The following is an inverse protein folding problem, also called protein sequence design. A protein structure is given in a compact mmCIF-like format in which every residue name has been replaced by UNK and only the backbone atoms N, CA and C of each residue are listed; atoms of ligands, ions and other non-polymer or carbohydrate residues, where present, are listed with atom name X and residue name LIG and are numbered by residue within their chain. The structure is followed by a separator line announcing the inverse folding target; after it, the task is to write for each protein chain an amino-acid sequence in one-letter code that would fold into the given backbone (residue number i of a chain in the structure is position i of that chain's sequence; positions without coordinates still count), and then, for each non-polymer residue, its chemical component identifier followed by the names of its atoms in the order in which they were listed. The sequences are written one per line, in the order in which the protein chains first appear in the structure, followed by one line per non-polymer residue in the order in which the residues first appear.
data_IF_651028810545
#
_entry.id   IF_651028810545
#
_cell.length_a   1.000
_cell.length_b   1.000
_cell.length_c   1.000
_cell.angle_alpha   90.00
_cell.angle_beta   90.00
_cell.angle_gamma   90.00
#
_symmetry.space_group_name_H-M   'P 1'
#
loop_
_entity.id
_entity.type
_entity.pdbx_description
1 polymer ?
2 non-polymer ?
3 non-polymer ?
4 non-polymer ?
5 non-polymer ?
6 water ?
#
# COMPACT_ATOMS: atom_id res chain seq x y z
N UNK A 6 7.62 3.83 -24.88
CA UNK A 6 6.20 3.39 -24.75
C UNK A 6 5.89 2.26 -25.73
N UNK A 7 6.02 2.49 -27.03
CA UNK A 7 5.96 1.38 -28.01
C UNK A 7 7.28 0.62 -27.96
N UNK A 8 7.23 -0.58 -27.39
CA UNK A 8 8.43 -1.41 -27.13
C UNK A 8 8.08 -2.93 -27.26
N UNK A 9 8.79 -3.67 -28.06
CA UNK A 9 8.49 -5.11 -28.22
C UNK A 9 9.19 -5.95 -27.12
N UNK A 10 8.53 -6.96 -26.58
CA UNK A 10 9.22 -7.94 -25.73
C UNK A 10 10.21 -8.79 -26.52
N UNK A 11 11.36 -9.15 -25.90
CA UNK A 11 12.21 -10.14 -26.54
C UNK A 11 11.62 -11.52 -26.56
N UNK A 12 12.20 -12.42 -27.35
CA UNK A 12 11.86 -13.83 -27.28
C UNK A 12 12.07 -14.31 -25.84
N UNK A 13 11.10 -15.06 -25.33
CA UNK A 13 11.17 -15.69 -24.01
C UNK A 13 10.64 -17.09 -24.08
N UNK A 14 11.22 -17.98 -23.29
CA UNK A 14 10.74 -19.33 -23.20
C UNK A 14 10.18 -19.53 -21.80
N UNK A 15 8.91 -19.86 -21.70
CA UNK A 15 8.26 -20.11 -20.40
C UNK A 15 7.11 -21.05 -20.64
N UNK A 16 6.55 -21.62 -19.56
CA UNK A 16 5.45 -22.54 -19.75
C UNK A 16 4.21 -21.90 -20.38
N UNK A 17 3.57 -22.66 -21.24
CA UNK A 17 2.35 -22.19 -21.90
C UNK A 17 1.24 -22.03 -20.87
N UNK A 18 0.49 -20.89 -20.91
CA UNK A 18 -0.70 -20.80 -20.07
C UNK A 18 -1.67 -21.91 -20.43
N UNK A 19 -2.37 -22.39 -19.43
CA UNK A 19 -3.29 -23.49 -19.59
C UNK A 19 -4.74 -22.95 -19.52
N UNK A 20 -5.37 -22.75 -20.66
CA UNK A 20 -6.71 -22.16 -20.71
C UNK A 20 -7.76 -22.94 -19.90
N UNK A 21 -7.63 -24.27 -19.90
CA UNK A 21 -8.61 -25.11 -19.24
C UNK A 21 -8.17 -25.60 -17.86
N UNK A 22 -7.22 -24.88 -17.25
CA UNK A 22 -6.82 -25.12 -15.85
C UNK A 22 -6.85 -23.78 -15.11
N UNK A 23 -7.68 -23.67 -14.07
CA UNK A 23 -7.60 -22.46 -13.24
C UNK A 23 -6.25 -22.28 -12.57
N UNK A 24 -5.81 -21.04 -12.42
CA UNK A 24 -4.49 -20.80 -11.83
C UNK A 24 -4.60 -20.95 -10.29
N UNK A 25 -5.78 -20.70 -9.74
CA UNK A 25 -6.09 -21.02 -8.34
C UNK A 25 -7.46 -21.62 -8.29
N UNK A 26 -7.61 -22.69 -7.50
CA UNK A 26 -8.89 -23.33 -7.31
C UNK A 26 -9.50 -22.98 -5.93
N UNK A 27 -8.78 -22.20 -5.14
CA UNK A 27 -9.16 -21.91 -3.77
C UNK A 27 -9.50 -20.47 -3.46
N UNK A 28 -9.25 -19.57 -4.42
CA UNK A 28 -9.44 -18.15 -4.19
C UNK A 28 -9.95 -17.51 -5.49
N UNK A 29 -10.55 -16.34 -5.30
CA UNK A 29 -10.96 -15.44 -6.35
C UNK A 29 -9.75 -14.70 -6.88
N UNK A 30 -9.51 -14.79 -8.18
CA UNK A 30 -8.30 -14.14 -8.77
C UNK A 30 -8.63 -12.93 -9.67
N UNK A 31 -9.91 -12.61 -9.77
CA UNK A 31 -10.34 -11.41 -10.51
C UNK A 31 -11.59 -10.84 -9.84
N UNK A 32 -11.66 -9.51 -9.75
CA UNK A 32 -12.83 -8.89 -9.12
C UNK A 32 -13.98 -8.88 -10.13
N UNK A 33 -15.21 -8.59 -9.70
CA UNK A 33 -16.32 -8.48 -10.67
C UNK A 33 -16.24 -7.29 -11.65
N UNK A 34 -15.30 -6.36 -11.44
CA UNK A 34 -15.03 -5.33 -12.40
C UNK A 34 -13.73 -5.60 -13.15
N UNK A 35 -13.31 -6.88 -13.14
CA UNK A 35 -12.21 -7.35 -13.99
C UNK A 35 -10.86 -6.78 -13.60
N UNK A 36 -10.69 -6.52 -12.30
CA UNK A 36 -9.35 -6.18 -11.75
C UNK A 36 -8.73 -7.50 -11.24
N UNK A 37 -7.51 -7.80 -11.64
CA UNK A 37 -6.81 -8.94 -11.03
C UNK A 37 -6.69 -8.80 -9.51
N UNK A 38 -6.85 -9.93 -8.81
CA UNK A 38 -6.53 -10.08 -7.39
C UNK A 38 -5.22 -10.86 -7.35
N UNK A 39 -4.19 -10.23 -6.86
CA UNK A 39 -2.83 -10.72 -7.00
C UNK A 39 -2.49 -11.70 -5.86
N UNK A 40 -2.43 -12.98 -6.26
CA UNK A 40 -1.99 -14.08 -5.40
C UNK A 40 -0.83 -14.79 -6.09
N UNK A 41 0.00 -15.49 -5.32
CA UNK A 41 0.99 -16.31 -5.92
C UNK A 41 0.31 -17.37 -6.79
N UNK A 42 0.90 -17.60 -7.94
CA UNK A 42 0.31 -18.53 -8.92
C UNK A 42 -0.45 -17.84 -10.02
N UNK A 43 -0.76 -16.56 -9.86
CA UNK A 43 -1.49 -15.81 -10.87
C UNK A 43 -0.58 -15.16 -11.92
N UNK A 44 0.69 -14.95 -11.61
CA UNK A 44 1.58 -14.16 -12.47
C UNK A 44 2.90 -14.84 -12.74
N UNK A 45 3.42 -14.58 -13.93
CA UNK A 45 4.80 -14.92 -14.31
C UNK A 45 5.59 -13.63 -14.19
N UNK A 46 6.39 -13.57 -13.15
CA UNK A 46 7.14 -12.38 -12.84
C UNK A 46 8.19 -12.05 -13.90
N UNK A 47 8.65 -13.05 -14.68
CA UNK A 47 9.60 -12.76 -15.75
C UNK A 47 9.00 -11.90 -16.86
N UNK A 48 7.74 -12.18 -17.19
CA UNK A 48 7.06 -11.38 -18.21
C UNK A 48 6.81 -9.99 -17.66
N UNK A 49 6.33 -9.89 -16.43
CA UNK A 49 6.04 -8.58 -15.85
C UNK A 49 7.29 -7.74 -15.72
N UNK A 50 8.38 -8.36 -15.24
CA UNK A 50 9.61 -7.60 -15.12
C UNK A 50 10.04 -7.03 -16.45
N UNK A 51 9.95 -7.82 -17.51
CA UNK A 51 10.29 -7.32 -18.86
C UNK A 51 9.43 -6.13 -19.23
N UNK A 52 8.11 -6.26 -19.07
CA UNK A 52 7.22 -5.19 -19.45
C UNK A 52 7.55 -3.89 -18.73
N UNK A 53 7.77 -3.97 -17.40
CA UNK A 53 8.03 -2.78 -16.63
C UNK A 53 9.44 -2.25 -16.80
N UNK A 54 10.45 -3.09 -16.98
CA UNK A 54 11.79 -2.60 -17.22
C UNK A 54 11.90 -1.95 -18.58
N UNK A 55 11.19 -2.47 -19.56
CA UNK A 55 11.17 -1.79 -20.91
C UNK A 55 10.58 -0.39 -20.90
N UNK A 56 9.67 -0.10 -19.95
CA UNK A 56 9.07 1.23 -19.81
C UNK A 56 9.88 2.12 -18.89
N UNK A 57 11.02 1.62 -18.41
CA UNK A 57 11.92 2.30 -17.45
C UNK A 57 11.18 2.82 -16.23
N UNK A 58 10.53 1.90 -15.54
CA UNK A 58 9.64 2.26 -14.46
C UNK A 58 10.39 2.62 -13.20
N UNK A 59 9.99 3.73 -12.57
CA UNK A 59 10.47 4.13 -11.27
C UNK A 59 9.33 4.03 -10.25
N UNK A 60 9.57 3.37 -9.13
CA UNK A 60 8.59 3.19 -8.09
C UNK A 60 9.00 3.99 -6.88
N UNK A 61 8.12 4.86 -6.38
CA UNK A 61 8.31 5.55 -5.12
C UNK A 61 7.66 4.77 -4.01
N UNK A 62 8.32 4.67 -2.87
CA UNK A 62 7.76 4.04 -1.67
C UNK A 62 7.72 5.10 -0.61
N UNK A 63 6.53 5.40 -0.09
CA UNK A 63 6.37 6.34 1.02
C UNK A 63 6.17 5.59 2.32
N UNK A 64 6.77 6.09 3.38
CA UNK A 64 6.66 5.52 4.71
C UNK A 64 6.80 6.65 5.71
N UNK A 65 5.97 6.63 6.74
CA UNK A 65 5.99 7.63 7.79
C UNK A 65 6.61 7.04 9.03
N UNK A 66 7.58 7.76 9.61
CA UNK A 66 8.22 7.31 10.81
C UNK A 66 8.26 8.49 11.75
N UNK A 67 7.18 8.66 12.49
CA UNK A 67 6.97 9.85 13.28
C UNK A 67 7.03 9.48 14.74
N UNK A 68 7.73 10.29 15.53
CA UNK A 68 7.95 10.03 16.95
C UNK A 68 8.63 8.70 17.15
N UNK A 69 8.09 7.80 17.98
CA UNK A 69 8.81 6.60 18.34
C UNK A 69 8.89 5.58 17.18
N UNK A 70 8.11 5.80 16.12
CA UNK A 70 8.09 4.83 15.03
C UNK A 70 9.35 4.88 14.17
N UNK A 71 10.24 5.84 14.42
CA UNK A 71 11.58 5.78 13.81
C UNK A 71 12.28 4.46 14.10
N UNK A 72 11.96 3.80 15.21
CA UNK A 72 12.59 2.56 15.55
C UNK A 72 12.37 1.44 14.53
N UNK A 73 11.31 1.55 13.72
CA UNK A 73 10.94 0.52 12.78
C UNK A 73 11.65 0.65 11.45
N UNK A 74 12.29 1.78 11.20
CA UNK A 74 12.87 2.05 9.89
C UNK A 74 14.00 1.11 9.49
N UNK A 75 14.86 0.71 10.40
CA UNK A 75 16.05 -0.06 9.98
C UNK A 75 15.61 -1.38 9.38
N UNK A 76 14.73 -2.11 10.08
CA UNK A 76 14.23 -3.38 9.54
C UNK A 76 13.40 -3.20 8.29
N UNK A 77 12.57 -2.17 8.30
CA UNK A 77 11.73 -1.89 7.15
C UNK A 77 12.58 -1.70 5.91
N UNK A 78 13.59 -0.82 6.02
CA UNK A 78 14.39 -0.49 4.83
C UNK A 78 15.34 -1.63 4.41
N UNK A 79 15.94 -2.32 5.39
CA UNK A 79 16.81 -3.46 5.10
C UNK A 79 16.06 -4.53 4.34
N UNK A 80 14.88 -4.87 4.82
CA UNK A 80 14.09 -5.89 4.18
C UNK A 80 13.49 -5.43 2.84
N UNK A 81 13.15 -4.14 2.72
CA UNK A 81 12.77 -3.63 1.42
C UNK A 81 13.88 -3.80 0.41
N UNK A 82 15.14 -3.59 0.85
CA UNK A 82 16.24 -3.82 -0.05
C UNK A 82 16.36 -5.24 -0.56
N UNK A 83 15.93 -6.21 0.23
CA UNK A 83 16.00 -7.61 -0.18
C UNK A 83 14.84 -8.01 -1.06
N UNK A 84 13.69 -7.37 -0.90
CA UNK A 84 12.45 -7.89 -1.46
C UNK A 84 11.60 -6.97 -2.31
N UNK A 85 11.81 -5.64 -2.25
CA UNK A 85 10.86 -4.67 -2.87
C UNK A 85 11.40 -4.18 -4.19
N UNK A 86 10.73 -4.56 -5.28
CA UNK A 86 11.05 -4.06 -6.60
C UNK A 86 12.53 -4.22 -6.99
N UNK A 87 13.16 -5.31 -6.55
CA UNK A 87 14.60 -5.49 -6.86
C UNK A 87 14.77 -5.60 -8.37
N UNK A 88 15.74 -4.84 -8.89
CA UNK A 88 16.00 -4.71 -10.33
C UNK A 88 15.42 -3.52 -11.02
N UNK A 89 14.47 -2.86 -10.32
CA UNK A 89 13.80 -1.68 -10.81
C UNK A 89 14.30 -0.43 -10.09
N UNK A 90 14.05 0.74 -10.67
CA UNK A 90 14.43 2.00 -10.01
C UNK A 90 13.46 2.28 -8.90
N UNK A 91 13.99 2.54 -7.72
CA UNK A 91 13.20 2.80 -6.52
C UNK A 91 13.64 4.11 -5.86
N UNK A 92 12.68 4.87 -5.39
CA UNK A 92 12.94 6.08 -4.60
C UNK A 92 12.15 5.95 -3.31
N UNK A 93 12.84 5.82 -2.20
CA UNK A 93 12.16 5.76 -0.90
C UNK A 93 11.96 7.19 -0.45
N UNK A 94 10.79 7.46 0.16
CA UNK A 94 10.51 8.76 0.74
C UNK A 94 10.15 8.53 2.19
N UNK A 95 11.06 8.90 3.09
CA UNK A 95 10.84 8.70 4.49
C UNK A 95 10.37 10.01 5.10
N UNK A 96 9.11 10.04 5.54
CA UNK A 96 8.54 11.22 6.17
C UNK A 96 8.77 11.10 7.65
N UNK A 97 9.38 12.10 8.29
CA UNK A 97 9.70 11.96 9.70
C UNK A 97 9.82 13.34 10.36
N UNK A 98 9.57 13.38 11.64
CA UNK A 98 9.85 14.59 12.45
C UNK A 98 11.28 14.58 12.99
N UNK A 99 12.05 13.52 12.76
CA UNK A 99 13.41 13.40 13.28
C UNK A 99 14.38 12.96 12.18
N UNK A 100 14.74 13.87 11.27
CA UNK A 100 15.66 13.45 10.20
C UNK A 100 16.93 12.73 10.68
N UNK A 101 17.48 13.16 11.82
CA UNK A 101 18.72 12.55 12.28
C UNK A 101 18.57 11.12 12.79
N UNK A 102 17.33 10.66 13.01
CA UNK A 102 17.10 9.34 13.52
C UNK A 102 16.91 8.34 12.37
N UNK A 103 17.01 8.78 11.13
CA UNK A 103 16.84 7.82 10.02
C UNK A 103 18.12 6.98 9.92
N UNK A 104 18.01 5.66 10.01
CA UNK A 104 19.24 4.81 9.99
C UNK A 104 19.90 4.84 8.61
N UNK A 105 21.23 4.63 8.60
CA UNK A 105 21.99 4.68 7.34
C UNK A 105 21.96 3.30 6.74
N UNK A 106 21.03 3.04 5.84
CA UNK A 106 20.87 1.68 5.28
C UNK A 106 21.50 1.71 3.90
N UNK A 107 22.27 0.66 3.61
CA UNK A 107 22.99 0.58 2.36
C UNK A 107 22.00 0.18 1.27
N UNK A 108 22.00 0.94 0.17
CA UNK A 108 21.06 0.69 -0.90
C UNK A 108 21.72 0.09 -2.13
N UNK A 109 20.97 -0.78 -2.83
CA UNK A 109 21.42 -1.28 -4.11
C UNK A 109 21.44 -0.24 -5.18
N UNK A 110 22.11 -0.56 -6.28
CA UNK A 110 22.21 0.37 -7.38
C UNK A 110 20.80 0.73 -7.92
N UNK A 111 20.64 1.99 -8.33
CA UNK A 111 19.40 2.48 -8.89
C UNK A 111 18.33 2.76 -7.87
N UNK A 112 18.70 2.81 -6.58
CA UNK A 112 17.77 2.99 -5.51
C UNK A 112 18.25 4.17 -4.69
N UNK A 113 17.34 5.05 -4.35
CA UNK A 113 17.71 6.23 -3.57
C UNK A 113 16.73 6.51 -2.50
N UNK A 114 17.13 7.31 -1.51
CA UNK A 114 16.27 7.61 -0.37
C UNK A 114 16.31 9.09 -0.09
N UNK A 115 15.14 9.66 0.13
CA UNK A 115 15.01 11.09 0.51
C UNK A 115 14.29 11.14 1.83
N UNK A 116 14.73 12.02 2.71
CA UNK A 116 14.14 12.23 4.00
C UNK A 116 13.32 13.52 3.89
N UNK A 117 12.05 13.43 4.24
CA UNK A 117 11.11 14.55 4.15
C UNK A 117 10.70 14.90 5.55
N UNK A 118 11.07 16.10 5.99
CA UNK A 118 10.76 16.49 7.37
C UNK A 118 9.36 17.06 7.46
N UNK A 119 8.57 16.48 8.36
CA UNK A 119 7.17 16.88 8.60
C UNK A 119 6.89 17.00 10.08
N UNK A 120 5.79 17.67 10.39
CA UNK A 120 5.39 17.82 11.77
C UNK A 120 4.83 16.54 12.36
N UNK A 121 5.02 16.38 13.67
CA UNK A 121 4.40 15.35 14.48
C UNK A 121 3.13 15.84 15.14
N UNK A 122 2.03 15.13 14.96
CA UNK A 122 0.81 15.32 15.77
C UNK A 122 0.86 14.53 17.04
N UNK A 123 0.14 15.00 18.06
CA UNK A 123 0.13 14.36 19.37
C UNK A 123 -0.53 13.02 19.36
N UNK A 124 -1.74 12.99 18.78
CA UNK A 124 -2.52 11.78 18.76
C UNK A 124 -2.12 10.88 17.59
N UNK A 125 -1.91 9.63 17.91
CA UNK A 125 -1.58 8.63 16.88
C UNK A 125 -2.61 8.64 15.74
N UNK A 126 -3.88 8.89 16.08
CA UNK A 126 -4.93 8.91 15.06
C UNK A 126 -4.66 10.00 14.04
N UNK A 127 -4.26 11.16 14.53
CA UNK A 127 -3.94 12.24 13.66
C UNK A 127 -2.64 12.02 12.85
N UNK A 128 -1.63 11.41 13.48
CA UNK A 128 -0.43 11.06 12.75
C UNK A 128 -0.82 10.15 11.55
N UNK A 129 -1.64 9.15 11.83
CA UNK A 129 -2.04 8.19 10.81
C UNK A 129 -2.86 8.86 9.71
N UNK A 130 -3.85 9.67 10.11
CA UNK A 130 -4.77 10.32 9.17
C UNK A 130 -4.13 11.38 8.30
N UNK A 131 -3.17 12.12 8.88
CA UNK A 131 -2.51 13.22 8.19
C UNK A 131 -1.53 12.74 7.13
N UNK A 132 -1.25 11.43 7.09
CA UNK A 132 -0.50 10.91 5.95
C UNK A 132 -1.16 11.25 4.62
N UNK A 133 -2.51 11.23 4.56
CA UNK A 133 -3.14 11.56 3.29
C UNK A 133 -2.85 12.97 2.79
N UNK A 134 -2.98 13.95 3.69
CA UNK A 134 -2.60 15.31 3.36
C UNK A 134 -1.12 15.43 2.92
N UNK A 135 -0.25 14.76 3.64
CA UNK A 135 1.17 14.89 3.40
C UNK A 135 1.58 14.22 2.10
N UNK A 136 1.04 13.04 1.83
CA UNK A 136 1.27 12.41 0.54
C UNK A 136 0.75 13.25 -0.61
N UNK A 137 -0.50 13.74 -0.52
CA UNK A 137 -1.11 14.54 -1.62
C UNK A 137 -0.24 15.76 -1.99
N UNK A 138 0.24 16.41 -0.92
CA UNK A 138 1.07 17.65 -0.98
C UNK A 138 2.37 17.32 -1.71
N UNK A 139 3.04 16.24 -1.29
CA UNK A 139 4.30 15.84 -1.94
C UNK A 139 4.15 15.30 -3.36
N UNK A 140 2.92 14.94 -3.74
CA UNK A 140 2.68 14.61 -5.15
C UNK A 140 3.11 15.80 -6.05
N UNK A 141 2.70 17.03 -5.74
CA UNK A 141 3.27 18.19 -6.45
C UNK A 141 4.74 18.48 -6.13
N UNK A 142 5.14 18.41 -4.88
CA UNK A 142 6.54 18.80 -4.55
C UNK A 142 7.60 17.96 -5.30
N UNK A 143 7.34 16.68 -5.45
CA UNK A 143 8.36 15.75 -5.89
C UNK A 143 7.85 14.62 -6.75
N UNK A 144 6.74 13.99 -6.35
CA UNK A 144 6.48 12.68 -6.90
C UNK A 144 6.13 12.68 -8.38
N UNK A 145 5.36 13.68 -8.83
CA UNK A 145 5.04 13.79 -10.24
C UNK A 145 6.26 13.86 -11.16
N UNK A 146 7.32 14.51 -10.68
CA UNK A 146 8.56 14.68 -11.45
C UNK A 146 9.59 13.56 -11.22
N UNK A 147 9.37 12.70 -10.22
CA UNK A 147 10.39 11.71 -9.84
C UNK A 147 10.03 10.26 -10.02
N UNK A 148 8.75 9.90 -9.94
CA UNK A 148 8.37 8.49 -10.01
C UNK A 148 7.16 8.29 -10.91
N UNK A 149 6.97 7.04 -11.35
CA UNK A 149 5.82 6.63 -12.14
C UNK A 149 4.66 6.12 -11.28
N UNK A 150 5.00 5.37 -10.26
CA UNK A 150 4.02 4.78 -9.33
C UNK A 150 4.42 5.13 -7.93
N UNK A 151 3.42 5.19 -7.05
CA UNK A 151 3.65 5.33 -5.60
C UNK A 151 3.03 4.17 -4.87
N UNK A 152 3.78 3.68 -3.90
CA UNK A 152 3.38 2.60 -3.01
C UNK A 152 3.43 3.22 -1.60
N UNK A 153 2.32 3.17 -0.86
CA UNK A 153 2.18 3.91 0.39
C UNK A 153 1.89 2.94 1.46
N UNK A 154 2.84 2.73 2.38
CA UNK A 154 2.75 1.69 3.40
C UNK A 154 3.03 2.16 4.81
N UNK A 155 2.54 1.35 5.77
CA UNK A 155 2.90 1.44 7.19
C UNK A 155 4.40 1.07 7.37
N UNK A 156 5.01 1.66 8.42
CA UNK A 156 6.39 1.40 8.73
C UNK A 156 6.60 0.26 9.72
N UNK A 157 5.56 -0.11 10.48
CA UNK A 157 5.68 -1.12 11.51
C UNK A 157 5.58 -2.53 10.95
N UNK A 158 6.44 -2.79 9.95
CA UNK A 158 6.30 -3.90 9.03
C UNK A 158 7.68 -4.32 8.56
N UNK A 159 7.73 -5.51 8.01
CA UNK A 159 8.95 -6.00 7.34
C UNK A 159 8.56 -6.80 6.11
N UNK A 160 9.40 -6.71 5.10
CA UNK A 160 9.30 -7.58 3.94
C UNK A 160 9.93 -8.92 4.22
N UNK A 161 9.21 -9.99 3.92
CA UNK A 161 9.73 -11.35 4.03
C UNK A 161 9.80 -12.12 2.72
N UNK A 162 9.20 -11.57 1.66
CA UNK A 162 9.23 -12.24 0.38
C UNK A 162 8.97 -11.17 -0.68
N UNK A 163 9.05 -11.62 -1.92
CA UNK A 163 8.93 -10.75 -3.10
C UNK A 163 7.73 -9.83 -3.08
N UNK A 164 7.97 -8.53 -3.23
CA UNK A 164 6.93 -7.57 -3.56
C UNK A 164 7.42 -6.79 -4.76
N UNK A 165 6.83 -7.04 -5.90
CA UNK A 165 7.35 -6.53 -7.13
C UNK A 165 6.33 -5.91 -8.07
N UNK A 166 6.72 -5.82 -9.33
CA UNK A 166 5.93 -5.05 -10.28
C UNK A 166 4.54 -5.63 -10.59
N UNK A 167 4.29 -6.88 -10.19
CA UNK A 167 2.96 -7.43 -10.23
C UNK A 167 1.89 -6.55 -9.57
N UNK A 168 2.28 -5.72 -8.61
CA UNK A 168 1.31 -4.86 -7.90
C UNK A 168 0.97 -3.60 -8.68
N UNK A 169 1.80 -3.25 -9.69
CA UNK A 169 1.70 -1.90 -10.28
C UNK A 169 0.57 -1.81 -11.29
N UNK A 170 -0.15 -0.68 -11.18
CA UNK A 170 -1.43 -0.50 -11.89
C UNK A 170 -1.87 0.93 -11.60
N UNK A 171 -2.85 1.48 -12.31
CA UNK A 171 -3.24 2.82 -11.93
C UNK A 171 -3.68 3.00 -10.49
N UNK A 172 -4.44 2.08 -9.92
CA UNK A 172 -4.92 2.23 -8.55
C UNK A 172 -5.09 0.89 -7.90
N UNK A 173 -4.41 0.68 -6.77
CA UNK A 173 -4.56 -0.59 -6.06
C UNK A 173 -4.84 -0.39 -4.57
N UNK A 174 -5.62 -1.32 -4.05
CA UNK A 174 -5.77 -1.55 -2.61
C UNK A 174 -5.41 -2.97 -2.28
N UNK A 175 -5.32 -3.26 -0.99
CA UNK A 175 -4.86 -4.53 -0.46
C UNK A 175 -5.92 -5.08 0.52
N UNK A 176 -6.24 -6.35 0.39
CA UNK A 176 -7.17 -7.01 1.34
C UNK A 176 -6.59 -7.04 2.72
N UNK A 177 -7.29 -6.39 3.64
CA UNK A 177 -6.93 -6.42 5.06
C UNK A 177 -6.92 -7.88 5.55
N UNK A 178 -5.88 -8.27 6.29
CA UNK A 178 -5.77 -9.69 6.64
C UNK A 178 -6.82 -10.18 7.66
N UNK A 179 -7.37 -9.26 8.43
CA UNK A 179 -8.43 -9.58 9.38
C UNK A 179 -9.78 -9.88 8.76
N UNK A 180 -9.99 -9.54 7.47
CA UNK A 180 -11.36 -9.53 6.89
C UNK A 180 -11.51 -10.20 5.56
N UNK A 181 -10.45 -10.82 5.02
CA UNK A 181 -10.54 -11.30 3.63
C UNK A 181 -11.57 -12.41 3.51
N UNK A 182 -11.82 -13.15 4.57
CA UNK A 182 -12.86 -14.18 4.52
C UNK A 182 -14.19 -13.78 5.14
N UNK A 183 -14.36 -12.50 5.51
CA UNK A 183 -15.56 -12.04 6.20
C UNK A 183 -16.64 -11.56 5.27
N UNK A 184 -17.88 -11.65 5.74
CA UNK A 184 -19.01 -11.06 5.06
C UNK A 184 -18.99 -9.54 5.28
N UNK A 185 -19.55 -8.82 4.33
CA UNK A 185 -19.48 -7.36 4.32
C UNK A 185 -20.11 -6.72 5.54
N UNK A 186 -21.14 -7.35 6.09
CA UNK A 186 -21.74 -6.80 7.31
C UNK A 186 -20.76 -6.81 8.50
N UNK A 187 -19.81 -7.77 8.53
CA UNK A 187 -18.77 -7.83 9.55
C UNK A 187 -17.59 -6.87 9.31
N UNK A 188 -17.45 -6.35 8.09
CA UNK A 188 -16.42 -5.36 7.85
C UNK A 188 -16.58 -4.15 8.80
N UNK A 189 -15.47 -3.64 9.29
CA UNK A 189 -15.47 -2.50 10.20
C UNK A 189 -15.39 -1.16 9.47
N UNK A 190 -16.21 -1.01 8.44
CA UNK A 190 -16.40 0.27 7.78
C UNK A 190 -16.97 1.26 8.81
N UNK A 191 -16.86 2.53 8.51
CA UNK A 191 -17.61 3.56 9.25
C UNK A 191 -19.10 3.39 8.94
N UNK A 192 -19.89 3.29 9.99
CA UNK A 192 -21.32 3.00 9.89
C UNK A 192 -22.23 4.15 10.34
N UNK A 193 -21.65 5.30 10.69
CA UNK A 193 -22.43 6.46 11.08
C UNK A 193 -22.64 7.35 9.86
N UNK A 194 -23.91 7.61 9.46
CA UNK A 194 -24.17 8.46 8.30
C UNK A 194 -23.66 9.89 8.38
N UNK A 195 -23.30 10.33 9.58
CA UNK A 195 -22.82 11.69 9.79
C UNK A 195 -21.37 11.84 9.31
N UNK A 196 -20.68 10.71 9.07
CA UNK A 196 -19.29 10.74 8.56
C UNK A 196 -19.26 10.58 7.06
N UNK A 197 -18.31 11.30 6.43
CA UNK A 197 -18.05 11.16 5.01
C UNK A 197 -17.59 9.76 4.60
N UNK A 198 -17.09 8.98 5.55
CA UNK A 198 -16.65 7.60 5.30
C UNK A 198 -17.76 6.57 5.38
N UNK A 199 -18.99 7.00 5.64
CA UNK A 199 -20.09 6.07 5.83
C UNK A 199 -20.32 5.10 4.66
N UNK A 200 -20.41 3.83 4.99
CA UNK A 200 -20.81 2.78 4.04
C UNK A 200 -21.93 1.96 4.70
N UNK A 201 -23.11 1.91 4.05
CA UNK A 201 -24.22 1.09 4.54
C UNK A 201 -23.93 -0.40 4.58
N UNK A 202 -24.71 -1.12 5.40
CA UNK A 202 -24.49 -2.56 5.60
C UNK A 202 -24.60 -3.43 4.34
N UNK A 203 -25.32 -2.97 3.35
CA UNK A 203 -25.52 -3.70 2.11
C UNK A 203 -24.58 -3.27 0.97
N UNK A 204 -23.57 -2.48 1.28
CA UNK A 204 -22.57 -2.07 0.28
C UNK A 204 -21.20 -2.50 0.70
N UNK A 205 -20.30 -2.56 -0.27
CA UNK A 205 -18.93 -2.92 0.00
C UNK A 205 -18.51 -4.12 -0.82
N UNK A 206 -17.34 -4.03 -1.43
CA UNK A 206 -16.75 -5.17 -2.14
C UNK A 206 -15.80 -5.93 -1.24
N UNK A 207 -14.83 -5.20 -0.66
CA UNK A 207 -13.77 -5.76 0.18
C UNK A 207 -13.46 -4.77 1.32
N UNK A 208 -12.76 -5.26 2.36
CA UNK A 208 -12.20 -4.39 3.36
C UNK A 208 -10.73 -4.23 3.10
N UNK A 209 -10.38 -3.04 2.59
CA UNK A 209 -9.00 -2.75 2.24
C UNK A 209 -8.24 -2.23 3.43
N UNK A 210 -6.95 -2.58 3.48
CA UNK A 210 -6.08 -2.11 4.56
C UNK A 210 -5.50 -0.74 4.30
N UNK A 211 -5.58 0.15 5.30
CA UNK A 211 -4.92 1.44 5.19
C UNK A 211 -3.42 1.40 5.14
N UNK A 212 -2.85 0.26 5.51
CA UNK A 212 -1.40 0.07 5.57
C UNK A 212 -0.69 -0.21 4.23
N UNK A 213 -1.43 -0.34 3.13
CA UNK A 213 -0.80 -0.68 1.83
C UNK A 213 -1.71 -0.35 0.67
N UNK A 214 -1.48 0.78 0.01
CA UNK A 214 -2.23 1.15 -1.18
C UNK A 214 -1.28 1.86 -2.11
N UNK A 215 -1.72 2.16 -3.33
CA UNK A 215 -0.85 2.85 -4.26
C UNK A 215 -1.46 2.95 -5.62
N UNK A 216 -0.62 3.28 -6.57
CA UNK A 216 -1.08 3.48 -7.93
C UNK A 216 -0.15 4.40 -8.72
N UNK A 217 -0.64 4.90 -9.83
CA UNK A 217 0.08 5.96 -10.54
C UNK A 217 0.08 7.20 -9.67
N UNK A 218 1.03 8.09 -9.89
CA UNK A 218 1.03 9.34 -9.09
C UNK A 218 -0.28 10.07 -9.22
N UNK A 219 -0.81 10.18 -10.44
CA UNK A 219 -2.07 10.88 -10.64
C UNK A 219 -3.19 10.27 -9.78
N UNK A 220 -3.32 8.93 -9.81
CA UNK A 220 -4.42 8.31 -9.06
C UNK A 220 -4.18 8.38 -7.56
N UNK A 221 -2.92 8.33 -7.13
CA UNK A 221 -2.64 8.45 -5.70
C UNK A 221 -2.89 9.89 -5.22
N UNK A 222 -2.55 10.86 -6.04
CA UNK A 222 -2.87 12.25 -5.66
C UNK A 222 -4.38 12.43 -5.52
N UNK A 223 -5.16 11.85 -6.43
CA UNK A 223 -6.63 11.90 -6.35
C UNK A 223 -7.17 11.29 -5.08
N UNK A 224 -6.67 10.09 -4.79
CA UNK A 224 -7.14 9.38 -3.64
C UNK A 224 -6.81 10.12 -2.35
N UNK A 225 -5.56 10.54 -2.22
CA UNK A 225 -5.13 11.15 -0.97
C UNK A 225 -5.79 12.50 -0.74
N UNK A 226 -5.95 13.27 -1.82
CA UNK A 226 -6.66 14.55 -1.76
C UNK A 226 -8.10 14.33 -1.33
N UNK A 227 -8.77 13.36 -1.91
CA UNK A 227 -10.18 13.07 -1.57
C UNK A 227 -10.32 12.63 -0.15
N UNK A 228 -9.43 11.76 0.32
CA UNK A 228 -9.52 11.28 1.69
C UNK A 228 -9.24 12.43 2.68
N UNK A 229 -8.25 13.28 2.35
CA UNK A 229 -7.95 14.41 3.23
C UNK A 229 -9.14 15.39 3.29
N UNK A 230 -9.70 15.68 2.13
CA UNK A 230 -10.86 16.61 2.10
C UNK A 230 -12.03 16.03 2.88
N UNK A 231 -12.27 14.73 2.82
CA UNK A 231 -13.33 14.09 3.58
C UNK A 231 -13.06 14.15 5.09
N UNK A 232 -11.80 13.91 5.47
CA UNK A 232 -11.42 14.04 6.88
C UNK A 232 -11.70 15.43 7.42
N UNK A 233 -11.41 16.42 6.60
CA UNK A 233 -11.61 17.82 7.01
C UNK A 233 -13.07 18.15 7.18
N UNK A 234 -13.93 17.59 6.32
CA UNK A 234 -15.37 17.73 6.48
C UNK A 234 -15.79 17.09 7.80
N UNK A 235 -15.40 15.84 8.05
CA UNK A 235 -15.70 15.15 9.32
C UNK A 235 -15.24 15.98 10.55
N UNK A 236 -14.03 16.53 10.47
CA UNK A 236 -13.47 17.31 11.57
C UNK A 236 -14.33 18.53 11.83
N UNK A 237 -14.75 19.20 10.77
CA UNK A 237 -15.64 20.41 10.92
C UNK A 237 -16.99 20.03 11.51
N UNK A 238 -17.43 18.80 11.29
CA UNK A 238 -18.67 18.24 11.83
C UNK A 238 -18.52 17.52 13.17
N UNK A 239 -17.33 17.52 13.76
CA UNK A 239 -17.12 16.91 15.06
C UNK A 239 -17.14 15.41 15.10
N UNK A 240 -16.68 14.75 14.03
CA UNK A 240 -16.72 13.28 13.99
C UNK A 240 -15.38 12.81 13.43
N UNK A 241 -14.90 11.71 13.98
CA UNK A 241 -13.68 11.06 13.51
C UNK A 241 -14.03 9.62 13.17
N UNK A 242 -13.74 9.22 11.91
CA UNK A 242 -14.06 7.90 11.46
C UNK A 242 -13.42 6.82 12.36
N UNK A 243 -14.16 5.73 12.52
CA UNK A 243 -13.85 4.61 13.42
C UNK A 243 -12.42 4.06 13.24
N UNK A 244 -12.02 3.88 11.98
CA UNK A 244 -10.65 3.47 11.63
C UNK A 244 -9.93 4.50 10.76
N UNK A 245 -10.23 5.76 11.01
CA UNK A 245 -9.32 6.84 10.65
C UNK A 245 -9.08 6.81 9.13
N UNK A 246 -7.86 6.93 8.68
CA UNK A 246 -7.56 6.93 7.24
C UNK A 246 -8.08 5.66 6.57
N UNK A 247 -8.05 4.54 7.25
CA UNK A 247 -8.51 3.29 6.61
C UNK A 247 -10.00 3.37 6.28
N UNK A 248 -10.80 4.02 7.12
CA UNK A 248 -12.22 4.16 6.82
C UNK A 248 -12.47 4.97 5.57
N UNK A 249 -11.75 6.07 5.44
CA UNK A 249 -11.86 6.91 4.29
C UNK A 249 -11.33 6.24 3.01
N UNK A 250 -10.21 5.53 3.14
CA UNK A 250 -9.68 4.74 2.04
C UNK A 250 -10.73 3.78 1.51
N UNK A 251 -11.39 3.09 2.42
CA UNK A 251 -12.46 2.14 2.05
C UNK A 251 -13.63 2.79 1.31
N UNK A 252 -14.05 3.96 1.76
CA UNK A 252 -15.12 4.69 1.07
C UNK A 252 -14.66 5.09 -0.33
N UNK A 253 -13.42 5.57 -0.44
CA UNK A 253 -12.91 5.99 -1.72
C UNK A 253 -12.87 4.81 -2.71
N UNK A 254 -12.36 3.67 -2.27
CA UNK A 254 -12.21 2.51 -3.13
C UNK A 254 -13.51 1.82 -3.45
N UNK A 255 -14.53 2.03 -2.63
CA UNK A 255 -15.84 1.55 -2.99
C UNK A 255 -16.37 2.32 -4.18
N UNK A 256 -16.17 3.63 -4.19
CA UNK A 256 -16.74 4.50 -5.24
C UNK A 256 -15.84 4.69 -6.45
N UNK A 257 -14.55 4.34 -6.30
CA UNK A 257 -13.55 4.45 -7.37
C UNK A 257 -12.81 3.12 -7.33
N UNK A 258 -13.25 2.18 -8.14
CA UNK A 258 -12.77 0.80 -7.98
C UNK A 258 -11.30 0.68 -8.35
N UNK A 259 -10.53 -0.05 -7.55
CA UNK A 259 -9.11 -0.23 -7.91
C UNK A 259 -8.95 -1.12 -9.14
N UNK A 260 -7.88 -0.87 -9.87
CA UNK A 260 -7.57 -1.65 -11.07
C UNK A 260 -6.77 -2.94 -10.83
N UNK A 261 -6.18 -3.09 -9.61
CA UNK A 261 -5.75 -4.38 -9.08
C UNK A 261 -6.06 -4.37 -7.59
N UNK A 262 -6.26 -5.56 -7.05
CA UNK A 262 -6.39 -5.76 -5.61
C UNK A 262 -5.34 -6.75 -5.18
N UNK A 263 -4.58 -6.37 -4.16
CA UNK A 263 -3.56 -7.27 -3.61
C UNK A 263 -4.15 -8.21 -2.58
N UNK A 264 -3.78 -9.49 -2.67
CA UNK A 264 -4.19 -10.46 -1.64
C UNK A 264 -3.51 -10.18 -0.30
N UNK A 265 -3.98 -10.84 0.76
CA UNK A 265 -3.35 -10.61 2.06
C UNK A 265 -1.92 -11.15 2.15
N UNK A 266 -1.41 -11.86 1.13
CA UNK A 266 0.02 -12.11 1.08
C UNK A 266 0.82 -10.81 1.30
N UNK A 267 0.27 -9.67 0.81
CA UNK A 267 0.91 -8.40 0.81
C UNK A 267 0.66 -7.59 2.08
N UNK A 268 -0.13 -8.08 3.03
CA UNK A 268 -0.42 -7.34 4.27
C UNK A 268 -0.90 -8.33 5.32
N UNK A 269 0.02 -8.80 6.13
CA UNK A 269 -0.25 -9.96 6.99
C UNK A 269 0.24 -9.70 8.42
N UNK A 270 -0.28 -10.47 9.38
CA UNK A 270 0.19 -10.47 10.75
C UNK A 270 0.25 -11.90 11.24
N UNK A 271 1.45 -12.48 11.24
CA UNK A 271 1.60 -13.91 11.54
C UNK A 271 1.33 -14.20 13.03
N UNK A 272 1.63 -13.22 13.89
CA UNK A 272 1.38 -13.42 15.32
C UNK A 272 -0.11 -13.64 15.57
N UNK A 273 -0.95 -12.82 14.94
CA UNK A 273 -2.36 -12.85 15.13
C UNK A 273 -3.10 -13.85 14.29
N UNK A 274 -2.54 -14.25 13.15
CA UNK A 274 -3.29 -15.04 12.18
C UNK A 274 -2.58 -16.30 11.68
N UNK A 275 -1.33 -16.53 12.09
CA UNK A 275 -0.61 -17.72 11.69
C UNK A 275 -0.21 -17.70 10.22
N UNK A 276 -0.20 -18.89 9.62
CA UNK A 276 0.16 -19.07 8.21
C UNK A 276 -0.80 -20.04 7.58
N UNK A 277 -1.96 -19.55 7.15
CA UNK A 277 -2.98 -20.41 6.55
C UNK A 277 -2.56 -20.97 5.20
N UNK A 278 -3.17 -22.10 4.83
CA UNK A 278 -2.87 -22.76 3.57
C UNK A 278 -3.11 -21.90 2.33
N UNK A 279 -4.08 -21.01 2.41
CA UNK A 279 -4.41 -20.16 1.30
C UNK A 279 -3.29 -19.15 0.99
N UNK A 280 -2.37 -18.91 1.93
CA UNK A 280 -1.21 -18.04 1.69
C UNK A 280 0.00 -18.84 1.34
N UNK A 281 0.39 -18.84 0.08
CA UNK A 281 1.55 -19.57 -0.35
C UNK A 281 2.84 -18.82 -0.01
N UNK A 282 2.73 -17.49 0.16
CA UNK A 282 3.84 -16.64 0.54
C UNK A 282 3.32 -15.60 1.50
N UNK A 283 4.16 -15.21 2.45
CA UNK A 283 3.88 -14.12 3.37
C UNK A 283 4.92 -13.07 2.98
N UNK A 284 4.47 -12.00 2.34
CA UNK A 284 5.40 -11.05 1.74
C UNK A 284 5.71 -9.84 2.56
N UNK A 285 4.72 -9.29 3.26
CA UNK A 285 4.87 -8.00 3.98
C UNK A 285 4.04 -8.14 5.21
N UNK A 286 4.74 -8.10 6.36
CA UNK A 286 4.21 -8.58 7.64
C UNK A 286 4.36 -7.59 8.79
N UNK A 287 3.46 -7.68 9.75
CA UNK A 287 3.52 -6.83 10.94
C UNK A 287 4.69 -7.17 11.84
N UNK A 288 5.29 -6.14 12.39
CA UNK A 288 6.33 -6.29 13.40
C UNK A 288 5.59 -6.12 14.72
N UNK A 289 5.74 -7.08 15.64
CA UNK A 289 5.04 -6.99 16.95
C UNK A 289 5.36 -5.70 17.66
N UNK A 290 4.32 -5.01 18.16
CA UNK A 290 4.49 -3.77 18.92
C UNK A 290 3.41 -3.65 19.97
N UNK A 291 3.70 -2.79 20.93
CA UNK A 291 2.80 -2.50 22.06
C UNK A 291 2.22 -1.13 21.79
N UNK A 292 0.96 -1.09 21.36
CA UNK A 292 0.33 0.14 20.92
C UNK A 292 0.49 1.29 21.91
N UNK A 293 0.07 1.06 23.16
CA UNK A 293 0.10 2.11 24.18
C UNK A 293 1.50 2.67 24.38
N UNK A 294 2.49 1.79 24.49
CA UNK A 294 3.88 2.19 24.68
C UNK A 294 4.43 3.00 23.51
N UNK A 295 4.29 2.46 22.29
CA UNK A 295 4.93 3.04 21.11
C UNK A 295 4.22 4.30 20.57
N UNK A 296 2.94 4.47 20.87
CA UNK A 296 2.16 5.62 20.37
C UNK A 296 2.15 6.85 21.29
N UNK A 297 2.78 6.74 22.46
CA UNK A 297 2.74 7.79 23.48
C UNK A 297 4.14 8.02 24.03
N UNK A 298 4.42 9.24 24.54
CA UNK A 298 5.77 9.50 25.07
C UNK A 298 6.19 8.55 26.22
X LIG B 1 0.70 -0.53 11.14
X LIG C 1 2.69 6.43 12.69
X LIG C 1 3.87 7.01 13.09
X LIG C 1 4.00 7.41 14.37
X LIG C 1 3.03 7.30 15.28
X LIG C 1 1.83 6.67 14.91
X LIG C 1 1.69 6.24 13.60
X LIG C 1 4.77 7.15 12.28
X LIG C 1 3.25 7.71 16.47
X LIG C 1 2.58 6.02 11.29
X LIG C 1 3.43 4.81 10.96
X LIG C 1 3.84 4.84 9.59
X LIG C 1 2.42 3.71 11.17
X LIG C 1 1.15 4.31 10.58
X LIG C 1 1.22 5.68 10.99
X LIG C 1 2.84 2.51 10.57
X LIG C 1 -0.18 3.73 11.05
X LIG C 1 -0.21 3.54 12.47
X LIG C 1 -0.04 2.11 13.12
X LIG C 1 0.93 1.24 12.34
X LIG C 1 0.16 2.32 14.60
X LIG C 1 -1.54 1.48 12.92
X LIG C 1 -1.88 -0.12 13.07
X LIG C 1 -1.12 -0.92 12.06
X LIG C 1 -3.38 -0.12 12.93
X LIG C 1 -1.40 -0.52 14.45
X LIG D 1 -7.58 -1.59 11.87
X LIG D 1 -7.03 -1.96 10.61
X LIG D 1 -8.55 -2.66 12.37
X LIG D 1 -7.98 -3.98 12.33
X LIG D 1 -9.81 -2.63 11.53
X LIG D 1 -10.86 -3.45 12.07
X LIG E 1 -3.12 1.53 9.50
X LIG E 1 -2.43 2.06 8.40
X LIG E 1 -4.63 1.76 9.27
X LIG E 1 -5.02 0.88 8.23
X LIG E 1 -5.00 3.14 8.78
X LIG E 1 -6.00 3.80 9.56
X LIG F 1 23.91 4.15 -7.98
X LIG F 1 23.88 4.85 -9.28
X LIG F 1 24.64 2.87 -8.07
X LIG F 1 22.49 4.07 -7.56
X LIG F 1 24.74 5.02 -7.11
X LIG G 1 -1.46 18.33 17.76
X LIG G 1 -1.63 19.35 16.70
X LIG G 1 -2.31 17.19 17.40
X LIG G 1 -1.87 18.86 19.07
X LIG G 1 -0.05 17.90 17.87
#
# INVERSE_FOLDING_TARGET
MAIGEFMVSLPRMVYPQPKVLTPCRKDVLVVTPWLAPIVWEGTFNIDILNEQFRLQNTTIGLTVFAIKKYVAFLKLFLETAEKHFMVGHRVHYYVFTDQPAAVPRVTLGTGRQLSVLEVRAYKRWQDVSMRRMEMISDFCERRFLSEVDYLVCVDVDMEFRDHVGVEILTPLFGTLHPGFYGSSREAFTYERRPQSQAYIPKDEGDFYYGGAFFGGSVQEVQRLTRACHQAMMVDQANGIEAVWHDESHLNKYLLRHKPTKVLSPEYLWDQQLLGWPAVLRKLRFTAVPKNHQAVRNP
MN MN
UDP N1 C2 N3 C4 C5 C6 O2 O4 C1' C2' O2' C3' C4' O4' O3' C5' O5' PA O1A O2A O3A PB O1B O2B O3B
GOL C1 O1 C2 O2 C3 O3
GOL C1 O1 C2 O2 C3 O3
SO4 S O1 O2 O3 O4
SO4 S O1 O2 O3 O4
#
